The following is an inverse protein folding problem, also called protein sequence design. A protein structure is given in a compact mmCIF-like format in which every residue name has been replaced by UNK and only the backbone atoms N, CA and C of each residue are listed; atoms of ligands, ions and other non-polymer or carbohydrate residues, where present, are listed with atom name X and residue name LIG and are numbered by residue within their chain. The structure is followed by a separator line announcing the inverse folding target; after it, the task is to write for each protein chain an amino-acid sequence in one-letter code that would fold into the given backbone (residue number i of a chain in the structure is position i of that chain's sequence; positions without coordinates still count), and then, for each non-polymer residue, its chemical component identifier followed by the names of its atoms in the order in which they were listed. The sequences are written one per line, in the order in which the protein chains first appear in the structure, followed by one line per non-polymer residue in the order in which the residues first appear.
data_IF_339544160418
#
_entry.id   IF_339544160418
#
_cell.length_a   1.000
_cell.length_b   1.000
_cell.length_c   1.000
_cell.angle_alpha   90.00
_cell.angle_beta   90.00
_cell.angle_gamma   90.00
#
_symmetry.space_group_name_H-M   'P 1'
#
loop_
_entity.id
_entity.type
_entity.pdbx_description
1 polymer ?
#
# COMPACT_ATOMS: atom_id res chain seq x y z
N UNK A 1 -40.45 21.40 10.01
CA UNK A 1 -40.03 21.80 8.30
C UNK A 1 -38.86 21.50 7.76
N UNK A 2 -38.71 20.25 6.76
CA UNK A 2 -37.26 19.64 6.43
C UNK A 2 -36.72 20.84 5.74
N UNK A 3 -35.27 20.63 6.03
CA UNK A 3 -34.27 20.77 5.18
C UNK A 3 -33.92 20.42 4.01
N UNK A 4 -33.91 21.20 2.96
CA UNK A 4 -33.29 20.67 1.59
C UNK A 4 -31.79 21.40 0.84
N UNK A 5 -31.42 20.72 0.54
CA UNK A 5 -30.03 20.82 -0.62
C UNK A 5 -30.48 21.60 -1.94
N UNK A 6 -29.99 22.58 -2.52
CA UNK A 6 -30.53 23.24 -4.15
C UNK A 6 -29.70 23.67 -4.25
N UNK A 7 -29.47 23.57 -5.59
CA UNK A 7 -28.08 23.93 -6.40
C UNK A 7 -28.87 24.56 -8.07
N UNK A 8 -28.01 26.21 -7.62
CA UNK A 8 -28.09 26.86 -8.84
C UNK A 8 -27.46 26.59 -10.01
N UNK A 9 -27.67 26.74 -11.39
CA UNK A 9 -26.93 26.95 -12.27
C UNK A 9 -25.60 27.53 -12.14
N UNK A 10 -25.76 28.57 -11.41
CA UNK A 10 -24.30 29.62 -11.22
C UNK A 10 -23.34 28.75 -10.33
N UNK A 11 -23.77 27.64 -9.51
CA UNK A 11 -22.48 26.68 -9.15
C UNK A 11 -22.64 26.86 -7.96
N UNK A 12 -23.88 27.59 -7.23
CA UNK A 12 -23.73 27.95 -5.91
C UNK A 12 -24.74 26.40 -5.27
N UNK A 13 -23.93 26.14 -4.12
CA UNK A 13 -25.10 24.66 -3.27
C UNK A 13 -25.61 25.62 -1.89
N UNK A 14 -26.53 25.30 -1.53
CA UNK A 14 -26.78 25.89 -0.18
C UNK A 14 -28.51 25.14 0.23
N UNK A 15 -28.71 25.62 1.32
CA UNK A 15 -29.82 24.34 1.94
C UNK A 15 -30.73 25.71 2.43
N UNK A 16 -32.14 25.20 2.47
CA UNK A 16 -32.94 25.80 2.62
C UNK A 16 -34.25 25.19 2.98
N UNK A 17 -34.76 25.06 4.30
CA UNK A 17 -36.10 25.14 4.80
C UNK A 17 -37.36 25.10 4.31
N UNK A 18 -37.74 24.15 3.45
CA UNK A 18 -38.90 23.89 2.65
C UNK A 18 -40.60 22.91 3.22
N UNK A 19 -41.64 23.36 2.76
CA UNK A 19 -42.57 22.47 2.89
C UNK A 19 -42.55 21.46 1.74
N UNK A 20 -42.69 19.99 2.09
CA UNK A 20 -42.68 18.86 1.51
C UNK A 20 -43.45 19.38 -0.17
N UNK A 21 -44.97 20.26 -0.14
CA UNK A 21 -45.69 20.47 -0.82
C UNK A 21 -45.15 21.97 -1.84
N UNK A 22 -44.09 22.47 -1.49
CA UNK A 22 -43.81 23.23 -1.76
C UNK A 22 -42.79 23.36 -3.33
N UNK A 23 -43.85 23.85 -4.73
CA UNK A 23 -43.48 23.54 -6.15
C UNK A 23 -42.61 25.08 -6.31
N UNK A 24 -42.34 25.75 -5.42
CA UNK A 24 -41.30 26.94 -5.85
C UNK A 24 -39.84 26.94 -5.08
N UNK A 25 -38.63 27.59 -6.33
CA UNK A 25 -37.44 26.93 -5.68
C UNK A 25 -37.04 28.20 -4.94
N UNK A 26 -35.98 28.29 -3.57
CA UNK A 26 -35.53 29.89 -3.36
C UNK A 26 -34.85 30.25 -4.59
N UNK A 27 -34.81 31.62 -3.98
CA UNK A 27 -33.95 32.50 -5.10
C UNK A 27 -32.09 32.22 -4.54
N UNK A 28 -31.36 32.13 -5.16
CA UNK A 28 -29.94 31.97 -4.66
C UNK A 28 -29.61 32.96 -3.80
N UNK A 29 -28.84 32.63 -2.87
CA UNK A 29 -28.10 33.97 -2.58
C UNK A 29 -26.85 34.14 -2.54
N UNK A 30 -26.56 33.61 -4.06
CA UNK A 30 -25.17 33.90 -4.28
C UNK A 30 -25.92 34.90 -4.98
N UNK A 31 -26.48 34.60 -6.52
CA UNK A 31 -26.56 35.39 -7.36
C UNK A 31 -27.96 35.96 -7.80
N UNK A 32 -28.74 35.43 -6.73
CA UNK A 32 -30.23 36.07 -7.05
C UNK A 32 -31.17 35.69 -7.72
N UNK A 33 -30.92 35.54 -9.34
CA UNK A 33 -31.76 35.32 -10.53
C UNK A 33 -31.15 33.51 -10.74
N UNK A 34 -30.52 33.14 -10.76
CA UNK A 34 -30.03 31.91 -11.24
C UNK A 34 -31.00 30.59 -10.90
N UNK A 35 -31.27 30.00 -11.82
CA UNK A 35 -32.50 28.68 -11.81
C UNK A 35 -31.99 27.62 -11.14
N UNK A 36 -32.60 27.70 -9.68
CA UNK A 36 -31.97 26.81 -8.95
C UNK A 36 -32.77 25.31 -8.77
N UNK A 37 -32.48 24.16 -8.43
CA UNK A 37 -33.34 22.99 -8.62
C UNK A 37 -33.10 22.11 -7.03
N UNK A 38 -34.04 21.44 -6.58
CA UNK A 38 -33.38 20.68 -5.54
C UNK A 38 -32.68 19.26 -5.83
N UNK A 39 -31.50 19.13 -5.09
CA UNK A 39 -30.84 17.90 -5.34
C UNK A 39 -31.19 17.12 -4.36
N UNK A 40 -31.92 15.75 -4.67
CA UNK A 40 -32.28 14.51 -4.32
C UNK A 40 -31.10 14.24 -3.15
N UNK A 41 -31.23 13.77 -1.87
CA UNK A 41 -30.62 13.02 -1.40
C UNK A 41 -29.57 11.64 -2.13
N UNK A 42 -28.40 11.61 -2.07
CA UNK A 42 -27.97 10.78 -2.22
C UNK A 42 -28.46 9.37 -0.82
N UNK A 43 -28.25 8.35 -1.64
CA UNK A 43 -28.37 6.70 -0.79
C UNK A 43 -26.89 6.63 -0.16
N UNK A 44 -26.77 6.26 1.34
CA UNK A 44 -25.61 6.18 1.84
C UNK A 44 -25.78 4.24 2.08
N UNK A 45 -24.74 3.46 1.77
CA UNK A 45 -25.36 2.18 2.27
C UNK A 45 -24.42 2.13 2.80
N UNK A 46 -25.35 2.58 4.59
CA UNK A 46 -24.74 2.40 5.98
C UNK A 46 -24.29 0.71 6.16
N UNK A 47 -23.41 0.67 7.36
CA UNK A 47 -23.04 -0.82 7.16
C UNK A 47 -22.64 -2.07 6.87
N UNK A 48 -21.91 -1.29 5.75
CA UNK A 48 -20.61 -2.17 5.14
C UNK A 48 -19.22 -1.52 5.57
N UNK A 49 -18.50 -2.08 6.15
CA UNK A 49 -17.38 -2.07 6.28
C UNK A 49 -16.20 -2.68 5.14
N UNK A 50 -15.84 -1.84 4.56
CA UNK A 50 -14.94 -2.80 3.48
C UNK A 50 -13.66 -2.07 3.78
N UNK A 51 -12.63 -3.23 3.85
CA UNK A 51 -11.00 -2.60 4.12
C UNK A 51 -10.38 -1.89 2.81
N UNK A 52 -11.18 -2.23 1.52
CA UNK A 52 -10.89 -1.99 -0.02
C UNK A 52 -9.83 -3.43 -0.29
N UNK A 53 -9.47 -3.34 -1.57
CA UNK A 53 -8.46 -4.30 -2.08
C UNK A 53 -7.10 -4.48 -1.00
N UNK A 54 -7.06 -5.83 -0.80
CA UNK A 54 -5.87 -6.46 -0.17
C UNK A 54 -4.12 -6.06 -0.94
N UNK A 55 -3.52 -6.81 -0.91
CA UNK A 55 -1.69 -6.45 -1.41
C UNK A 55 -2.03 -7.44 -2.80
N UNK A 56 -2.82 -8.64 -2.75
CA UNK A 56 -2.61 -9.69 -3.32
C UNK A 56 -3.50 -9.68 -4.14
N UNK A 57 -4.41 -8.33 -3.88
CA UNK A 57 -5.33 -7.91 -5.27
C UNK A 57 -5.15 -7.19 -6.00
N UNK A 58 -3.79 -6.43 -5.92
CA UNK A 58 -3.90 -5.51 -6.42
C UNK A 58 -3.49 -5.81 -7.83
N UNK A 59 -3.76 -5.06 -8.82
CA UNK A 59 -3.38 -5.54 -10.36
C UNK A 59 -1.50 -5.21 -10.70
N UNK A 60 -1.14 -6.80 -10.58
CA UNK A 60 0.20 -6.77 -11.30
C UNK A 60 0.90 -6.85 -12.77
N UNK A 61 -0.27 -6.08 -13.74
CA UNK A 61 0.19 -6.11 -15.06
C UNK A 61 -0.34 -4.97 -15.85
N UNK A 62 0.54 -4.17 -16.68
CA UNK A 62 0.08 -2.93 -17.13
C UNK A 62 -1.08 -2.90 -17.61
N UNK A 63 -1.80 -3.45 -18.45
CA UNK A 63 -2.87 -3.90 -18.63
C UNK A 63 -4.17 -3.63 -17.46
N UNK A 64 -3.95 -4.34 -16.41
CA UNK A 64 -4.66 -4.30 -15.03
C UNK A 64 -4.47 -2.79 -14.84
N UNK A 65 -3.85 -2.32 -14.56
CA UNK A 65 -3.54 -0.93 -14.82
C UNK A 65 -4.03 0.19 -15.53
N UNK A 66 -4.69 -0.46 -16.55
CA UNK A 66 -5.16 0.00 -17.81
C UNK A 66 -4.37 1.39 -18.60
N UNK A 67 -3.51 0.54 -19.07
CA UNK A 67 -2.20 0.68 -19.79
C UNK A 67 -1.41 2.49 -19.21
N UNK A 68 -1.35 2.65 -18.20
CA UNK A 68 -0.93 3.46 -17.37
C UNK A 68 -1.85 4.85 -17.17
N UNK A 69 -2.93 4.86 -17.21
CA UNK A 69 -4.02 5.69 -16.96
C UNK A 69 -3.67 6.15 -15.07
N UNK A 70 -3.73 7.71 -15.53
CA UNK A 70 -3.05 8.03 -14.54
C UNK A 70 -3.92 8.73 -13.53
N UNK A 71 -5.14 8.85 -13.73
CA UNK A 71 -6.47 9.00 -12.90
C UNK A 71 -7.05 7.57 -11.87
N UNK A 72 -6.67 6.64 -12.53
CA UNK A 72 -6.72 4.99 -11.98
C UNK A 72 -5.42 4.76 -10.97
N UNK A 73 -4.49 4.93 -11.59
CA UNK A 73 -3.36 4.91 -10.76
C UNK A 73 -3.48 5.82 -9.58
N UNK A 74 -3.88 7.09 -9.43
CA UNK A 74 -3.36 7.94 -8.26
C UNK A 74 -5.20 7.75 -7.06
N UNK A 75 -5.80 7.27 -7.87
CA UNK A 75 -7.35 6.52 -7.33
C UNK A 75 -6.77 5.06 -6.81
N UNK A 76 -5.89 4.41 -6.95
CA UNK A 76 -5.53 2.87 -6.57
C UNK A 76 -4.37 3.43 -5.24
N UNK A 77 -3.05 4.51 -5.72
CA UNK A 77 -2.62 4.64 -4.60
C UNK A 77 -3.24 5.37 -3.25
N UNK A 78 -4.26 6.41 -3.55
CA UNK A 78 -4.95 6.41 -2.10
C UNK A 78 -5.82 5.07 -1.38
N UNK A 79 -6.54 4.93 -2.05
CA UNK A 79 -7.10 2.97 -2.07
C UNK A 79 -5.51 2.41 -1.04
N UNK A 80 -4.46 2.19 -1.80
CA UNK A 80 -3.28 1.34 -0.58
C UNK A 80 -3.40 2.13 0.14
N UNK A 81 -2.87 3.50 0.40
CA UNK A 81 -2.25 4.27 1.54
C UNK A 81 -3.63 3.98 3.09
N UNK A 82 -4.72 4.35 2.10
CA UNK A 82 -5.99 3.73 3.59
C UNK A 82 -5.79 2.66 4.09
N UNK A 83 -5.81 1.22 3.03
CA UNK A 83 -5.71 -0.18 3.57
C UNK A 83 -4.20 -0.11 4.37
N UNK A 84 -2.84 0.22 3.84
CA UNK A 84 -1.63 0.34 4.99
C UNK A 84 -2.14 0.37 6.16
N UNK A 85 -2.60 1.71 6.54
CA UNK A 85 -2.95 2.74 7.53
C UNK A 85 -3.95 1.42 8.42
N UNK A 86 -4.77 1.17 8.03
CA UNK A 86 -5.46 0.17 8.62
C UNK A 86 -4.92 -1.05 8.90
N UNK A 87 -4.32 -1.58 7.93
CA UNK A 87 -4.03 -3.12 8.35
C UNK A 87 -2.88 -3.06 10.29
N UNK A 88 -1.83 -1.12 9.65
CA UNK A 88 -1.06 -1.00 10.76
C UNK A 88 -1.63 -0.93 11.97
N UNK A 89 -3.12 -0.84 11.89
CA UNK A 89 -3.61 0.30 13.61
C UNK A 89 -4.64 -1.01 13.46
N UNK A 90 -4.93 -2.41 12.67
CA UNK A 90 -5.43 -3.19 12.61
C UNK A 90 -4.52 -4.62 12.19
N UNK A 91 -3.72 -5.24 13.54
CA UNK A 91 -3.18 -6.32 11.93
C UNK A 91 -3.94 -7.43 11.91
N UNK A 92 -4.73 -7.78 12.15
CA UNK A 92 -5.72 -9.19 12.27
C UNK A 92 -6.45 -9.16 11.27
N UNK A 93 -6.29 -8.22 10.20
CA UNK A 93 -7.26 -7.89 8.97
C UNK A 93 -5.66 -7.95 8.06
N UNK A 94 -4.66 -7.77 7.94
CA UNK A 94 -3.44 -7.46 7.55
C UNK A 94 -3.38 -8.62 6.77
N UNK A 95 -3.75 -10.22 6.72
CA UNK A 95 -3.76 -11.44 6.21
C UNK A 95 -2.29 -11.82 6.58
N UNK A 96 -2.17 -12.82 5.56
CA UNK A 96 -0.31 -13.17 5.74
C UNK A 96 0.78 -12.39 4.83
N UNK A 97 1.29 -11.64 5.33
CA UNK A 97 2.16 -11.15 4.75
C UNK A 97 3.74 -11.65 4.52
N UNK A 98 3.83 -12.80 4.90
CA UNK A 98 5.05 -13.87 4.59
C UNK A 98 5.25 -13.58 2.86
N UNK A 99 6.86 -13.97 2.54
CA UNK A 99 7.08 -13.45 1.82
C UNK A 99 7.12 -14.63 0.49
N UNK A 100 6.01 -14.83 -0.49
CA UNK A 100 5.70 -15.91 -1.75
C UNK A 100 6.98 -16.79 -2.55
N UNK A 101 7.48 -17.50 -2.06
CA UNK A 101 8.48 -18.58 -2.76
C UNK A 101 8.06 -18.72 -4.41
N UNK A 102 6.76 -19.43 -4.34
CA UNK A 102 6.63 -20.02 -5.76
C UNK A 102 4.77 -20.04 -5.55
N UNK A 103 4.59 -19.22 -6.72
CA UNK A 103 3.12 -18.91 -7.38
C UNK A 103 2.13 -19.66 -8.57
N UNK A 104 3.33 -20.32 -9.10
CA UNK A 104 2.79 -21.18 -10.50
C UNK A 104 2.73 -22.86 -10.17
N UNK A 105 2.37 -23.40 -11.27
CA UNK A 105 1.86 -24.98 -11.01
C UNK A 105 0.84 -25.19 -10.28
N UNK A 106 1.61 -26.35 -9.77
CA UNK A 106 1.08 -26.65 -8.22
C UNK A 106 0.59 -25.41 -7.05
N UNK A 107 1.16 -24.59 -6.71
CA UNK A 107 0.87 -23.11 -5.85
C UNK A 107 0.08 -21.73 -7.08
N UNK A 108 -0.65 -22.32 -7.66
CA UNK A 108 -1.52 -21.68 -8.28
C UNK A 108 -2.40 -20.64 -7.74
N UNK A 109 -3.39 -22.11 -7.34
CA UNK A 109 -4.75 -21.06 -5.99
C UNK A 109 -4.04 -21.19 -4.69
N UNK A 110 -2.81 -21.73 -4.27
CA UNK A 110 -2.23 -21.31 -3.03
C UNK A 110 -0.97 -20.92 -3.43
N UNK A 111 -0.68 -19.41 -2.99
CA UNK A 111 0.77 -19.57 -3.26
C UNK A 111 2.01 -20.10 -2.29
N UNK A 112 2.77 -20.43 -2.27
CA UNK A 112 3.89 -20.99 -1.46
C UNK A 112 4.46 -19.82 -0.71
N UNK A 113 4.94 -19.84 0.81
CA UNK A 113 5.31 -18.80 1.23
C UNK A 113 6.21 -19.14 2.12
N UNK A 114 7.15 -18.39 2.73
CA UNK A 114 7.80 -18.72 3.39
C UNK A 114 7.56 -19.10 5.04
N UNK A 115 8.11 -20.08 5.14
CA UNK A 115 7.66 -20.87 6.71
C UNK A 115 6.61 -22.17 6.42
N UNK A 116 5.96 -22.14 5.14
CA UNK A 116 5.43 -23.34 4.90
C UNK A 116 5.85 -24.92 4.76
N UNK A 117 7.49 -24.33 4.31
CA UNK A 117 8.23 -25.70 4.03
C UNK A 117 9.20 -25.50 5.40
N UNK A 118 8.79 -26.35 6.35
CA UNK A 118 9.45 -26.83 7.07
C UNK A 118 10.95 -27.24 6.29
N UNK A 119 11.90 -26.67 6.31
CA UNK A 119 13.50 -27.14 6.14
C UNK A 119 13.62 -27.86 7.26
N UNK A 120 13.50 -28.90 6.80
CA UNK A 120 13.88 -30.22 7.98
C UNK A 120 14.25 -31.22 6.65
N UNK A 121 15.68 -30.51 6.36
CA UNK A 121 16.33 -31.29 5.26
C UNK A 121 17.07 -30.57 4.49
N UNK A 122 17.89 -29.99 4.13
CA UNK A 122 18.87 -29.47 2.89
C UNK A 122 18.27 -30.26 1.27
N UNK A 123 17.44 -29.16 0.61
CA UNK A 123 17.67 -29.51 -0.70
C UNK A 123 18.53 -29.69 -1.58
N UNK A 124 18.69 -31.02 -2.04
CA UNK A 124 20.02 -31.21 -2.25
C UNK A 124 20.26 -30.17 -4.05
N UNK A 125 21.01 -29.22 -3.99
CA UNK A 125 21.76 -28.72 -4.75
C UNK A 125 21.92 -29.23 -5.71
N UNK A 126 21.58 -29.34 -7.25
CA UNK A 126 21.79 -30.10 -8.33
C UNK A 126 23.31 -29.64 -8.47
N UNK A 127 24.00 -30.88 -8.55
CA UNK A 127 25.61 -30.87 -8.62
C UNK A 127 26.30 -31.26 -7.32
N UNK A 128 25.51 -31.71 -6.37
CA UNK A 128 26.57 -31.87 -5.27
C UNK A 128 26.52 -33.55 -5.25
N UNK A 129 27.53 -34.13 -5.72
CA UNK A 129 28.15 -35.26 -5.68
C UNK A 129 27.94 -36.34 -4.04
N UNK A 130 27.22 -37.39 -3.73
CA UNK A 130 27.27 -37.31 -2.80
C UNK A 130 28.73 -37.85 -2.17
N UNK A 131 29.23 -37.64 -0.98
CA UNK A 131 30.60 -37.84 -0.21
C UNK A 131 30.36 -37.81 1.36
N UNK A 132 29.33 -38.84 2.28
CA UNK A 132 29.31 -38.59 3.33
C UNK A 132 30.64 -39.09 4.13
N UNK A 133 31.44 -37.97 4.56
CA UNK A 133 31.40 -38.22 6.52
C UNK A 133 32.30 -36.78 6.45
N UNK A 134 32.35 -36.80 8.07
CA UNK A 134 33.00 -36.34 9.13
C UNK A 134 32.81 -34.60 8.94
N UNK A 135 32.32 -34.37 10.25
CA UNK A 135 32.81 -32.47 10.64
C UNK A 135 34.00 -32.51 10.71
N UNK A 136 34.33 -31.42 10.19
CA UNK A 136 35.52 -30.60 11.13
C UNK A 136 35.10 -28.86 11.05
N UNK A 137 35.41 -28.27 12.17
CA UNK A 137 35.14 -26.92 12.15
C UNK A 137 36.24 -26.20 11.60
N UNK A 138 36.26 -25.00 10.93
CA UNK A 138 36.97 -24.08 11.05
C UNK A 138 36.51 -22.24 10.83
N UNK A 139 36.63 -22.11 11.68
CA UNK A 139 36.51 -20.71 12.09
C UNK A 139 37.22 -19.71 10.79
N UNK A 140 36.54 -18.71 10.56
CA UNK A 140 37.29 -17.19 9.39
C UNK A 140 37.06 -16.32 10.64
N UNK A 141 37.97 -15.40 11.39
CA UNK A 141 37.99 -14.32 11.55
C UNK A 141 38.36 -12.97 10.72
N UNK A 142 37.59 -11.82 10.84
CA UNK A 142 37.91 -11.11 9.86
C UNK A 142 38.29 -9.86 10.81
N UNK A 143 39.86 -9.50 10.02
CA UNK A 143 40.29 -8.43 10.79
C UNK A 143 41.01 -7.29 9.31
N UNK A 144 39.86 -6.51 9.85
CA UNK A 144 40.57 -5.09 8.83
C UNK A 144 41.31 -3.75 9.99
N UNK A 145 42.63 -3.52 9.95
CA UNK A 145 42.68 -2.48 10.24
C UNK A 145 44.22 -2.58 9.14
N UNK A 146 43.82 -1.14 8.74
CA UNK A 146 44.87 -0.10 8.29
C UNK A 146 44.95 1.27 9.09
N UNK A 147 46.15 1.06 9.87
CA UNK A 147 47.10 1.78 10.00
C UNK A 147 48.24 2.61 9.16
N UNK A 148 48.28 3.50 8.90
CA UNK A 148 49.62 4.16 8.49
C UNK A 148 50.50 4.77 9.35
N UNK A 149 51.61 4.65 9.62
CA UNK A 149 52.74 5.42 10.28
C UNK A 149 52.96 6.23 9.69
N UNK A 150 53.25 7.53 10.26
CA UNK A 150 54.21 8.46 10.02
C UNK A 150 55.89 8.40 10.19
N UNK A 151 57.01 8.80 9.49
CA UNK A 151 58.01 8.86 9.79
C UNK A 151 58.65 9.65 10.29
N UNK A 152 59.80 9.17 11.18
CA UNK A 152 60.67 9.94 12.19
C UNK A 152 61.71 10.95 11.69
N UNK A 153 61.49 12.53 12.60
CA UNK A 153 62.48 13.41 12.43
C UNK A 153 63.46 13.08 13.14
N UNK A 154 65.00 13.14 12.34
CA UNK A 154 66.02 13.06 12.61
C UNK A 154 66.85 14.26 13.57
N UNK A 155 66.96 13.97 14.43
CA UNK A 155 68.10 15.41 15.69
C UNK A 155 69.18 14.87 15.05
N UNK A 156 70.25 15.92 14.36
CA UNK A 156 71.68 15.82 14.50
C UNK A 156 72.16 17.14 15.39
N UNK A 157 73.23 16.47 16.16
CA UNK A 157 74.29 17.63 17.21
C UNK A 157 75.09 17.14 16.93
N UNK A 158 76.20 18.20 17.41
CA UNK A 158 78.28 18.22 17.26
C UNK A 158 78.23 18.85 16.03
N UNK A 159 79.32 19.38 15.45
CA UNK A 159 80.13 20.34 16.73
C UNK A 159 79.96 22.00 16.61
#
# INVERSE_FOLDING_TARGET
MPIYVFRCGCGARFEHLASMSDSHTPPCPVCGDGATSKVPAGFALGGQASPGLSKDEMPQTWRGVYNGNSEYIDSMRRTWDQRRRLEEKYPEIAGDQRPILAHEGKYHDVPLRAGDIQLGGTAPMPGAGVVAKQAHGHGHGHGHGHGHTPAPPTTGTSD
#
